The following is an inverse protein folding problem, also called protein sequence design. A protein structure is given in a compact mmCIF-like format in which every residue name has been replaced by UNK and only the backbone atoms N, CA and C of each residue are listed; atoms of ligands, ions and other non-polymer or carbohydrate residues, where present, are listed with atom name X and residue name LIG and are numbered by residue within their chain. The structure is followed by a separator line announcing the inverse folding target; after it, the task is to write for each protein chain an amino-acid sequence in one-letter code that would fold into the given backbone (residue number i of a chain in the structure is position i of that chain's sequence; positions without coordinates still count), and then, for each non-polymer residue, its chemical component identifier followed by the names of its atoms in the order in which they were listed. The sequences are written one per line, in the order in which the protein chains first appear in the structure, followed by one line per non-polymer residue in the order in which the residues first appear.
data_IF_822838386572
#
_entry.id   IF_822838386572
#
_cell.length_a   1.000
_cell.length_b   1.000
_cell.length_c   1.000
_cell.angle_alpha   90.00
_cell.angle_beta   90.00
_cell.angle_gamma   90.00
#
_symmetry.space_group_name_H-M   'P 1'
#
loop_
_entity.id
_entity.type
_entity.pdbx_description
1 polymer ?
#
# COMPACT_ATOMS: atom_id res chain seq x y z
N UNK A 1 -20.53 9.34 25.53
CA UNK A 1 -19.79 10.10 24.23
C UNK A 1 -19.32 8.67 23.14
N UNK A 2 -19.75 8.54 22.12
CA UNK A 2 -19.81 7.45 21.17
C UNK A 2 -17.91 7.54 20.76
N UNK A 3 -17.87 9.16 20.23
CA UNK A 3 -16.00 9.31 20.01
C UNK A 3 -15.51 8.95 21.02
N UNK A 4 -15.59 8.87 22.26
CA UNK A 4 -14.44 8.34 23.16
C UNK A 4 -14.55 7.26 23.37
N UNK A 5 -15.68 5.94 23.36
CA UNK A 5 -15.70 4.54 23.23
C UNK A 5 -14.83 4.18 22.05
N UNK A 6 -15.21 4.72 20.58
CA UNK A 6 -14.70 4.60 19.89
C UNK A 6 -12.96 4.77 19.53
N UNK A 7 -12.69 5.67 20.14
CA UNK A 7 -11.30 5.75 20.13
C UNK A 7 -10.44 5.13 21.39
N UNK A 8 -10.89 4.75 22.39
CA UNK A 8 -10.51 3.87 23.09
C UNK A 8 -10.55 2.61 22.20
N UNK A 9 -11.52 2.16 21.42
CA UNK A 9 -11.15 0.70 20.89
C UNK A 9 -10.63 0.02 20.00
N UNK A 10 -10.18 1.83 18.95
CA UNK A 10 -9.08 1.76 18.11
C UNK A 10 -7.80 1.59 18.92
N UNK A 11 -7.51 2.48 19.85
CA UNK A 11 -6.00 2.49 20.66
C UNK A 11 -5.87 0.65 20.61
N UNK A 12 -6.80 0.10 21.27
CA UNK A 12 -6.74 -1.55 22.08
C UNK A 12 -6.63 -1.99 21.02
N UNK A 13 -7.11 -2.10 19.57
CA UNK A 13 -6.69 -2.34 18.29
C UNK A 13 -5.51 -2.34 17.70
N UNK A 14 -5.41 -1.08 17.69
CA UNK A 14 -3.36 -1.05 17.41
C UNK A 14 -2.61 -1.60 18.66
N UNK A 15 -2.67 -1.52 19.15
CA UNK A 15 -1.85 -1.87 20.26
C UNK A 15 -1.51 -3.94 20.41
N UNK A 16 -3.17 -4.09 20.16
CA UNK A 16 -2.64 -5.65 19.12
C UNK A 16 -2.34 -6.04 18.58
N UNK A 17 -2.26 -4.93 16.85
CA UNK A 17 -1.77 -5.22 15.91
C UNK A 17 -0.28 -5.03 15.63
N UNK A 18 0.19 -4.10 16.48
CA UNK A 18 1.44 -3.99 16.83
C UNK A 18 2.25 -4.99 17.61
N UNK A 19 1.52 -5.47 18.11
CA UNK A 19 2.17 -6.67 19.13
C UNK A 19 2.38 -8.09 18.34
N UNK A 20 1.73 -8.48 17.26
CA UNK A 20 0.85 -9.27 16.52
C UNK A 20 1.87 -8.54 14.90
N UNK A 21 1.91 -8.12 14.74
CA UNK A 21 2.44 -7.35 13.75
C UNK A 21 1.78 -6.96 12.31
N UNK A 22 0.14 -7.49 12.57
CA UNK A 22 -0.83 -7.42 11.44
C UNK A 22 -1.69 -6.53 11.81
N UNK A 23 -2.15 -6.16 10.93
CA UNK A 23 -3.85 -5.42 10.96
C UNK A 23 -5.01 -6.24 10.53
N UNK A 24 -5.65 -6.22 12.07
CA UNK A 24 -6.60 -6.78 12.43
C UNK A 24 -7.83 -6.73 11.73
N UNK A 25 -8.27 -5.34 11.53
CA UNK A 25 -9.55 -4.65 10.68
C UNK A 25 -9.03 -3.90 9.56
N UNK A 26 -9.46 -3.37 8.99
CA UNK A 26 -9.42 -2.30 7.94
C UNK A 26 -9.80 -0.86 8.82
N UNK A 27 -8.73 -0.11 8.47
CA UNK A 27 -8.79 1.35 9.34
C UNK A 27 -8.89 2.02 8.18
N UNK A 28 -8.99 3.54 8.51
CA UNK A 28 -9.71 4.55 7.52
C UNK A 28 -8.54 5.59 7.79
N UNK A 29 -7.97 6.38 7.25
CA UNK A 29 -7.09 7.69 7.40
C UNK A 29 -7.11 8.62 6.64
N UNK A 30 -7.26 9.57 7.02
CA UNK A 30 -7.34 10.53 5.93
C UNK A 30 -6.23 11.68 5.88
N UNK A 31 -5.41 12.46 4.73
CA UNK A 31 -4.38 12.69 5.13
C UNK A 31 -4.45 13.78 3.69
N UNK A 32 -4.67 15.45 4.17
CA UNK A 32 -4.76 16.68 3.37
C UNK A 32 -3.71 16.72 2.54
N UNK A 33 -2.98 16.72 1.59
CA UNK A 33 -1.94 17.00 0.85
C UNK A 33 -2.28 18.19 -0.25
N UNK A 34 -1.58 19.30 0.36
CA UNK A 34 -2.09 20.60 -0.93
C UNK A 34 -3.44 20.47 -1.16
N UNK A 35 -4.16 20.35 -1.70
CA UNK A 35 -5.79 21.30 -2.26
C UNK A 35 -6.07 19.54 -2.14
N UNK A 36 -5.43 18.64 -2.04
CA UNK A 36 -6.21 17.21 -2.17
C UNK A 36 -6.45 16.55 -0.44
N UNK A 37 -7.03 15.93 -0.51
CA UNK A 37 -7.67 15.09 0.64
C UNK A 37 -7.51 13.47 0.06
N UNK A 38 -6.39 12.93 0.53
CA UNK A 38 -6.33 11.66 0.77
C UNK A 38 -6.59 10.56 1.54
N UNK A 39 -7.39 9.87 0.86
CA UNK A 39 -8.45 8.95 2.09
C UNK A 39 -7.51 7.27 1.85
N UNK A 40 -7.20 6.75 2.90
CA UNK A 40 -6.09 5.98 3.32
C UNK A 40 -6.79 4.62 3.21
N UNK A 41 -7.04 3.55 3.26
CA UNK A 41 -7.87 2.31 3.67
C UNK A 41 -6.75 1.18 3.62
N UNK A 42 -6.52 0.85 5.36
CA UNK A 42 -5.17 0.06 5.24
C UNK A 42 -6.37 -1.29 5.66
N UNK A 43 -5.96 -2.86 4.24
CA UNK A 43 -6.55 -4.05 4.36
C UNK A 43 -5.66 -4.87 5.79
N UNK A 44 -6.38 -5.56 5.72
CA UNK A 44 -5.84 -6.53 7.38
C UNK A 44 -4.64 -7.20 5.58
N UNK A 45 -4.16 -7.70 6.93
CA UNK A 45 -2.89 -8.37 6.26
C UNK A 45 -2.94 -10.13 6.32
N UNK A 46 -3.70 -10.30 6.50
CA UNK A 46 -4.05 -12.18 6.97
C UNK A 46 -4.94 -12.68 6.21
N UNK A 47 -4.45 -14.08 5.59
CA UNK A 47 -5.59 -14.87 4.42
C UNK A 47 -6.63 -15.08 4.85
N UNK A 48 -7.09 -15.49 6.58
CA UNK A 48 -8.51 -15.21 6.98
C UNK A 48 -9.15 -14.05 6.46
N UNK A 49 -8.93 -13.24 6.13
CA UNK A 49 -9.72 -11.66 6.22
C UNK A 49 -10.07 -11.36 4.61
N UNK A 50 -9.71 -12.51 3.62
CA UNK A 50 -9.66 -12.29 2.15
C UNK A 50 -11.31 -11.69 2.26
N UNK A 51 -12.38 -12.21 2.43
CA UNK A 51 -13.97 -11.22 2.44
C UNK A 51 -13.59 -9.79 2.40
N UNK A 52 -13.25 -8.90 3.92
CA UNK A 52 -12.71 -7.98 3.63
C UNK A 52 -11.51 -7.17 3.27
N UNK A 53 -10.53 -7.58 2.57
CA UNK A 53 -9.92 -7.03 1.21
C UNK A 53 -10.87 -6.86 -0.13
N UNK A 54 -11.22 -8.11 -0.13
CA UNK A 54 -12.27 -7.70 -1.64
C UNK A 54 -12.99 -6.72 -1.58
N UNK A 55 -13.74 -6.39 -0.12
CA UNK A 55 -15.01 -5.38 -0.16
C UNK A 55 -14.36 -3.98 -0.09
N UNK A 56 -12.78 -3.94 0.60
CA UNK A 56 -12.28 -2.85 0.55
C UNK A 56 -11.56 -2.20 -1.12
N UNK A 57 -10.98 -3.20 -1.90
CA UNK A 57 -10.89 -3.07 -3.29
C UNK A 57 -11.84 -2.53 -4.22
N UNK A 58 -12.98 -3.15 -3.91
CA UNK A 58 -14.28 -2.51 -4.57
C UNK A 58 -15.00 -1.02 -4.01
N UNK A 59 -14.39 -0.54 -3.38
CA UNK A 59 -14.53 1.12 -2.74
C UNK A 59 -13.15 2.06 -3.04
N UNK A 60 -12.36 1.43 -3.49
CA UNK A 60 -11.20 2.40 -3.68
C UNK A 60 -10.45 2.92 -5.74
N UNK A 61 -10.31 4.23 -5.35
CA UNK A 61 -9.65 4.39 -6.52
C UNK A 61 -8.30 3.75 -7.32
N UNK A 62 -7.64 3.37 -6.25
CA UNK A 62 -6.13 2.31 -6.53
C UNK A 62 -5.46 1.90 -5.22
N UNK A 63 -4.56 1.18 -5.47
CA UNK A 63 -3.97 0.49 -4.24
C UNK A 63 -2.75 0.87 -4.06
N UNK A 64 -1.90 1.24 -3.06
CA UNK A 64 -0.46 0.91 -2.42
C UNK A 64 0.21 -0.32 -2.36
N UNK A 65 1.16 -0.99 -2.65
CA UNK A 65 1.32 -2.36 -2.63
C UNK A 65 2.53 -2.29 -1.70
N UNK A 66 2.35 -2.39 -0.27
CA UNK A 66 3.80 -2.60 0.39
C UNK A 66 4.43 -3.42 0.27
N UNK A 67 5.53 -3.99 -0.24
CA UNK A 67 6.46 -5.01 -0.26
C UNK A 67 8.26 -4.89 0.38
N UNK A 68 8.25 -5.95 1.51
CA UNK A 68 9.23 -5.33 2.35
C UNK A 68 10.59 -5.78 1.53
N UNK A 69 11.62 -4.79 1.73
CA UNK A 69 13.49 -4.66 0.92
C UNK A 69 13.89 -5.94 1.45
N UNK A 70 13.87 -6.90 2.63
CA UNK A 70 14.58 -7.86 2.86
C UNK A 70 13.46 -8.93 2.64
N UNK A 71 12.23 -9.24 2.64
CA UNK A 71 11.47 -10.45 2.71
C UNK A 71 10.89 -10.36 1.69
N UNK A 72 10.39 -9.53 0.36
CA UNK A 72 10.11 -9.98 -0.61
C UNK A 72 8.46 -9.94 -0.89
N UNK A 73 7.48 -10.20 -1.64
CA UNK A 73 6.06 -10.32 -1.58
C UNK A 73 6.02 -12.11 -0.79
N UNK A 74 4.80 -11.50 -0.33
CA UNK A 74 4.31 -12.69 0.39
C UNK A 74 3.22 -13.38 0.23
N UNK A 75 3.01 -14.62 -0.13
CA UNK A 75 1.26 -15.25 -0.25
C UNK A 75 0.48 -14.33 0.19
N UNK A 76 0.38 -12.94 0.90
CA UNK A 76 -0.71 -12.34 1.42
C UNK A 76 -0.75 -11.55 0.26
N UNK A 77 0.60 -10.93 -0.24
CA UNK A 77 1.06 -9.60 -1.22
C UNK A 77 0.35 -10.54 -2.61
N UNK A 78 0.57 -11.25 -3.22
CA UNK A 78 0.10 -12.08 -4.03
C UNK A 78 -1.88 -12.14 -4.13
N UNK A 79 -2.08 -12.78 -2.91
CA UNK A 79 -3.93 -12.52 -3.10
C UNK A 79 -4.04 -10.79 -3.29
N UNK A 80 -3.76 -10.13 -2.49
CA UNK A 80 -4.23 -9.08 -2.87
C UNK A 80 -3.44 -8.29 -4.00
N UNK A 81 -2.48 -8.51 -4.73
CA UNK A 81 -2.22 -8.28 -6.16
C UNK A 81 -3.43 -8.63 -7.07
N UNK A 82 -3.42 -9.80 -6.88
CA UNK A 82 -3.75 -10.50 -8.02
C UNK A 82 -6.03 -9.88 -7.86
N UNK A 83 -6.19 -9.59 -6.72
CA UNK A 83 -7.60 -9.14 -6.56
C UNK A 83 -7.33 -7.86 -7.33
N UNK A 84 -6.46 -7.06 -7.22
CA UNK A 84 -6.40 -5.57 -7.37
C UNK A 84 -6.40 -5.72 -9.08
N UNK A 85 -5.64 -6.17 -9.65
CA UNK A 85 -5.51 -6.37 -10.91
C UNK A 85 -6.32 -7.05 -11.97
N UNK A 86 -7.34 -7.95 -10.91
CA UNK A 86 -8.40 -8.35 -11.57
C UNK A 86 -9.57 -7.64 -11.75
N UNK A 87 -9.73 -6.26 -10.56
CA UNK A 87 -10.49 -5.23 -10.23
C UNK A 87 -10.25 -4.23 -11.65
N UNK A 88 -9.07 -4.12 -12.02
CA UNK A 88 -8.37 -2.78 -13.22
C UNK A 88 -8.13 -1.64 -12.27
N UNK A 89 -7.38 -2.33 -11.01
CA UNK A 89 -6.85 -1.21 -10.67
C UNK A 89 -5.48 -0.76 -10.68
N UNK A 90 -5.14 0.56 -10.62
CA UNK A 90 -4.05 0.84 -10.50
C UNK A 90 -3.48 0.73 -9.32
N UNK A 91 -1.80 0.27 -9.84
CA UNK A 91 -0.86 -0.49 -8.55
C UNK A 91 0.20 0.60 -8.17
N UNK A 92 0.63 1.32 -7.45
CA UNK A 92 1.98 1.80 -6.75
C UNK A 92 2.76 0.62 -5.99
N UNK A 93 3.68 0.26 -6.43
CA UNK A 93 4.42 -0.62 -5.60
C UNK A 93 5.28 -0.13 -4.33
N UNK A 94 5.30 0.00 -3.51
CA UNK A 94 6.39 0.82 -2.48
C UNK A 94 7.28 -0.53 -1.71
N UNK A 95 8.30 -0.39 -2.21
CA UNK A 95 9.52 -1.29 -1.06
C UNK A 95 9.77 -0.47 -0.15
N UNK A 96 9.78 -1.20 0.51
CA UNK A 96 9.64 -0.45 2.20
C UNK A 96 10.57 -1.25 2.83
N UNK A 97 11.38 -0.47 4.11
CA UNK A 97 12.52 -1.16 4.63
C UNK A 97 13.76 -0.80 4.44
N UNK A 98 14.04 0.04 3.33
CA UNK A 98 15.35 0.08 2.40
C UNK A 98 16.42 -0.20 3.46
N UNK A 99 15.80 1.25 4.51
CA UNK A 99 16.96 0.80 5.99
C UNK A 99 17.39 -0.22 6.16
N UNK A 100 17.03 -1.11 6.37
CA UNK A 100 17.47 -2.73 6.96
C UNK A 100 18.99 -3.00 6.34
N UNK A 101 19.54 -3.19 6.72
CA UNK A 101 21.08 -3.82 6.64
C UNK A 101 20.79 -5.01 5.98
N UNK A 102 19.67 -5.91 6.00
CA UNK A 102 19.85 -7.02 5.27
C UNK A 102 18.66 -7.12 3.83
N UNK A 103 18.33 -6.06 3.43
CA UNK A 103 17.75 -5.46 2.37
C UNK A 103 18.25 -5.90 0.80
N UNK A 104 17.71 -6.56 0.41
CA UNK A 104 18.18 -7.15 -0.89
C UNK A 104 16.87 -6.37 -2.32
N UNK A 105 17.00 -5.15 -2.11
CA UNK A 105 16.02 -4.37 -3.08
C UNK A 105 15.80 -4.80 -4.32
N UNK A 106 17.55 -5.16 -5.04
CA UNK A 106 17.15 -5.53 -6.44
C UNK A 106 16.52 -6.86 -6.88
N UNK A 107 16.62 -7.79 -6.02
CA UNK A 107 15.96 -8.84 -6.10
C UNK A 107 14.56 -8.56 -5.51
N UNK A 108 14.12 -8.07 -5.02
CA UNK A 108 12.81 -7.77 -4.57
C UNK A 108 12.28 -7.31 -5.59
N UNK A 109 13.17 -6.31 -6.62
CA UNK A 109 12.40 -5.75 -7.83
C UNK A 109 11.92 -6.67 -8.31
N UNK A 110 12.88 -7.27 -8.95
CA UNK A 110 12.71 -8.60 -9.89
C UNK A 110 11.80 -10.01 -9.30
N UNK A 111 11.08 -9.54 -8.56
CA UNK A 111 10.11 -10.95 -7.77
C UNK A 111 9.40 -10.31 -7.93
N UNK A 112 9.25 -8.79 -7.46
CA UNK A 112 7.79 -8.47 -8.12
C UNK A 112 7.17 -8.09 -9.55
N UNK A 113 7.90 -7.75 -10.18
CA UNK A 113 7.91 -8.32 -11.69
C UNK A 113 7.40 -9.50 -12.06
N UNK A 114 8.10 -10.41 -11.52
CA UNK A 114 7.79 -11.72 -11.77
C UNK A 114 6.29 -12.16 -11.22
N UNK A 115 6.09 -11.57 -10.42
CA UNK A 115 4.74 -11.75 -9.74
C UNK A 115 4.06 -10.93 -10.27
N UNK A 116 4.00 -9.91 -10.92
CA UNK A 116 2.91 -9.26 -12.06
C UNK A 116 2.68 -10.01 -13.40
N UNK A 117 3.67 -11.03 -14.05
CA UNK A 117 3.59 -11.76 -14.89
C UNK A 117 2.94 -13.11 -14.93
N UNK A 118 3.37 -13.43 -13.43
CA UNK A 118 2.64 -14.51 -13.20
C UNK A 118 1.08 -14.82 -12.93
N UNK A 119 0.94 -13.16 -12.58
CA UNK A 119 -0.43 -12.77 -12.11
C UNK A 119 -1.28 -12.55 -13.70
N UNK A 120 -0.77 -12.74 -14.57
CA UNK A 120 -1.39 -11.69 -16.40
C UNK A 120 -1.44 -10.53 -16.24
N UNK A 121 -0.87 -9.37 -15.60
CA UNK A 121 -0.83 -8.48 -15.89
C UNK A 121 -0.94 -7.18 -16.59
N UNK A 122 -1.84 -7.24 -17.02
CA UNK A 122 -1.64 -5.76 -18.89
C UNK A 122 -0.15 -5.33 -18.86
N UNK A 123 -0.16 -4.46 -20.06
CA UNK A 123 1.20 -3.87 -19.93
C UNK A 123 1.12 -2.68 -19.39
N UNK A 124 0.15 -2.31 -19.14
CA UNK A 124 -0.40 -0.96 -18.00
C UNK A 124 0.03 -0.78 -16.92
N UNK A 125 -0.50 -2.40 -16.81
CA UNK A 125 -0.12 -2.47 -14.83
C UNK A 125 1.46 -3.28 -14.83
N UNK A 126 2.05 -3.67 -15.84
CA UNK A 126 3.41 -4.23 -15.95
C UNK A 126 4.15 -2.95 -15.82
N UNK A 127 3.70 -1.79 -15.72
CA UNK A 127 4.33 -0.55 -16.04
C UNK A 127 4.20 0.18 -14.51
N UNK A 128 3.41 -0.41 -13.36
CA UNK A 128 3.39 0.34 -12.22
C UNK A 128 4.40 1.15 -11.76
N UNK A 129 3.97 2.12 -11.27
CA UNK A 129 5.56 3.08 -10.71
C UNK A 129 5.65 2.22 -9.42
N UNK A 130 7.24 1.90 -9.00
CA UNK A 130 7.92 1.75 -8.35
C UNK A 130 8.75 2.53 -7.28
N UNK A 131 8.52 2.53 -6.38
CA UNK A 131 8.58 3.93 -5.48
C UNK A 131 9.56 3.07 -3.99
N UNK A 132 10.87 3.60 -3.62
CA UNK A 132 11.42 2.93 -2.27
C UNK A 132 11.60 3.76 -1.38
N UNK A 133 10.87 2.88 -0.03
CA UNK A 133 10.81 4.01 1.00
C UNK A 133 11.28 3.12 2.36
N UNK A 134 11.68 4.51 3.34
CA UNK A 134 11.22 3.61 4.67
C UNK A 134 10.81 4.50 5.44
N UNK A 135 9.88 4.11 5.90
CA UNK A 135 8.59 4.56 6.94
C UNK A 135 9.07 4.78 7.86
N UNK A 136 10.20 4.00 8.43
CA UNK A 136 10.54 4.77 9.81
C UNK A 136 11.43 5.72 9.68
N UNK A 137 12.16 6.25 8.96
CA UNK A 137 12.79 7.32 8.54
C UNK A 137 11.94 8.44 7.85
N UNK A 138 10.66 8.04 7.43
CA UNK A 138 9.76 8.99 6.84
C UNK A 138 10.19 9.74 5.41
N UNK A 139 10.52 8.64 4.44
CA UNK A 139 11.66 8.79 3.02
C UNK A 139 11.29 8.28 1.98
N UNK A 140 11.17 8.66 0.80
CA UNK A 140 10.62 8.05 -0.28
C UNK A 140 11.86 8.05 -1.19
N UNK A 141 11.93 7.69 -2.11
CA UNK A 141 12.91 7.55 -3.30
C UNK A 141 12.29 7.22 -4.52
N UNK A 142 11.73 7.68 -5.81
CA UNK A 142 11.74 6.90 -7.41
C UNK A 142 13.01 5.59 -7.31
N UNK A 143 14.01 6.05 -6.61
CA UNK A 143 15.45 5.26 -7.16
C UNK A 143 15.70 4.57 -6.28
N UNK A 144 16.17 3.08 -5.98
CA UNK A 144 17.14 3.00 -4.75
C UNK A 144 18.46 2.85 -4.62
N UNK A 145 18.93 3.51 -5.61
CA UNK A 145 20.36 4.62 -5.62
C UNK A 145 20.35 5.90 -5.27
N UNK A 146 18.98 6.61 -5.31
CA UNK A 146 18.70 8.06 -4.34
C UNK A 146 18.36 8.02 -3.45
N UNK A 147 19.08 8.58 -2.11
CA UNK A 147 17.89 8.94 -1.12
C UNK A 147 17.19 9.50 -1.02
N UNK A 148 15.99 9.14 -0.24
CA UNK A 148 15.05 10.15 0.37
C UNK A 148 14.79 11.02 1.01
N UNK A 149 14.39 12.50 0.90
CA UNK A 149 14.67 13.13 1.61
C UNK A 149 13.60 13.22 2.70
N UNK A 150 12.24 13.26 2.26
CA UNK A 150 10.55 13.25 2.13
C UNK A 150 9.60 12.47 2.12
N UNK A 151 8.51 12.13 2.35
CA UNK A 151 7.79 11.41 1.64
C UNK A 151 6.46 11.90 0.40
N UNK A 152 7.59 12.86 0.12
CA UNK A 152 6.12 14.11 -1.23
C UNK A 152 6.50 12.94 -2.68
N UNK A 153 7.95 12.60 -2.65
CA UNK A 153 7.16 11.54 -4.34
C UNK A 153 6.50 10.47 -4.11
N UNK A 154 6.16 9.74 -2.57
CA UNK A 154 4.78 8.83 -2.49
C UNK A 154 3.54 9.88 -2.94
N UNK A 155 3.18 10.96 -2.01
CA UNK A 155 1.94 11.87 -2.66
C UNK A 155 1.79 12.20 -3.39
N UNK A 156 2.90 12.80 -5.06
CA UNK A 156 3.17 12.84 -6.04
C UNK A 156 2.70 12.04 -6.79
N UNK A 157 3.10 10.63 -7.06
CA UNK A 157 2.70 9.46 -7.42
C UNK A 157 1.21 9.18 -7.32
N UNK A 158 0.91 9.23 -5.88
CA UNK A 158 -0.99 8.37 -5.78
C UNK A 158 -1.13 9.93 -6.53
N UNK A 159 -1.07 11.51 -6.48
CA UNK A 159 -2.02 12.08 -7.31
C UNK A 159 -1.91 12.06 -8.91
N UNK A 160 -0.64 11.63 -9.37
CA UNK A 160 -0.04 11.83 -10.74
C UNK A 160 -0.83 10.62 -11.62
N UNK A 161 -0.79 9.44 -10.93
CA UNK A 161 -1.13 7.75 -11.17
C UNK A 161 -2.40 7.62 -10.77
N UNK A 162 -3.10 7.32 -9.50
CA UNK A 162 -4.29 7.09 -9.22
C UNK A 162 -5.24 8.36 -9.89
N UNK A 163 -6.66 7.36 -10.59
CA UNK A 163 -7.62 8.36 -10.68
C UNK A 163 -8.70 8.67 -9.50
N UNK A 164 -8.75 10.41 -9.42
CA UNK A 164 -9.45 10.30 -8.60
C UNK A 164 -11.01 10.18 -8.47
N UNK A 165 -11.83 9.83 -7.50
CA UNK A 165 -12.95 9.17 -7.67
C UNK A 165 -14.06 10.11 -8.43
N UNK A 166 -15.04 9.43 -9.19
CA UNK A 166 -16.01 10.06 -9.93
C UNK A 166 -16.76 10.98 -9.39
N UNK A 167 -16.72 12.34 -9.01
CA UNK A 167 -17.56 13.06 -8.45
C UNK A 167 -19.35 12.61 -9.37
N UNK A 168 -19.86 12.46 -8.54
CA UNK A 168 -21.40 12.81 -8.82
C UNK A 168 -21.56 14.30 -8.56
N UNK A 169 -21.10 14.63 -10.20
CA UNK A 169 -21.52 15.76 -10.39
C UNK A 169 -23.10 16.41 -10.12
N UNK A 170 -23.81 15.98 -9.62
CA UNK A 170 -24.76 16.60 -9.71
C UNK A 170 -25.41 16.89 -8.50
#
# INVERSE_FOLDING_TARGET
QGVSSAASDVYKRQDLERERGITILAKNTAIQYGDTKINIVDTPGHADFGGEVERILKMVNGVILLVDAAEGPMPQTRFVLSRALELGHRVIVVVNKIDRPDQRIHEVIDEVLELLLDLDATPEQLDSPMLFCSARQGVASYSPDVPGTDLKPLFDTILSYIPAPEADLD
#
